data_IF_941425496870
#
_entry.id   IF_941425496870
#
_cell.length_a   1.000
_cell.length_b   1.000
_cell.length_c   1.000
_cell.angle_alpha   90.00
_cell.angle_beta   90.00
_cell.angle_gamma   90.00
#
_symmetry.space_group_name_H-M   'P 1'
#
loop_
_entity.id
_entity.type
_entity.pdbx_description
1 polymer ?
#
# COMPACT_ATOMS: atom_id res chain seq x y z
N UNK A 1 -28.43 8.18 1.55
CA UNK A 1 -27.65 9.07 2.20
C UNK A 1 -26.25 8.76 2.06
N UNK A 2 -25.33 8.99 1.97
CA UNK A 2 -24.06 8.20 1.66
C UNK A 2 -23.76 8.83 3.78
N UNK A 3 -23.45 7.26 3.87
CA UNK A 3 -22.64 7.60 4.90
C UNK A 3 -21.43 7.66 5.38
N UNK A 4 -21.35 8.95 6.20
CA UNK A 4 -20.03 9.69 6.43
C UNK A 4 -19.01 8.10 7.62
N UNK A 5 -18.52 7.91 6.88
CA UNK A 5 -17.66 6.40 7.23
C UNK A 5 -16.79 7.15 8.67
N UNK A 6 -16.66 6.32 9.61
CA UNK A 6 -16.21 6.87 10.67
C UNK A 6 -14.40 7.68 10.17
N UNK A 7 -14.14 8.89 11.15
CA UNK A 7 -13.36 9.78 11.05
C UNK A 7 -11.37 8.65 10.76
N UNK A 8 -11.63 7.76 11.73
CA UNK A 8 -10.58 6.70 11.95
C UNK A 8 -10.15 6.01 10.83
N UNK A 9 -11.76 5.52 9.80
CA UNK A 9 -11.23 4.90 8.86
C UNK A 9 -10.67 5.48 7.51
N UNK A 10 -10.86 6.99 7.01
CA UNK A 10 -10.27 7.69 6.21
C UNK A 10 -8.77 7.80 6.90
N UNK A 11 -8.95 8.01 8.40
CA UNK A 11 -7.34 7.96 8.32
C UNK A 11 -5.88 6.84 8.25
N UNK A 12 -6.76 5.95 8.52
CA UNK A 12 -6.29 4.20 8.16
C UNK A 12 -6.24 4.29 6.84
N UNK A 13 -6.82 4.63 5.61
CA UNK A 13 -7.08 4.33 4.36
C UNK A 13 -6.08 5.60 3.96
N UNK A 14 -5.98 6.86 4.70
CA UNK A 14 -5.30 7.48 3.65
C UNK A 14 -3.20 7.36 4.17
N UNK A 15 -3.32 6.20 5.65
CA UNK A 15 -1.67 6.30 5.62
C UNK A 15 -1.48 5.06 5.18
N UNK A 16 -2.28 4.06 4.58
CA UNK A 16 -2.24 2.61 3.97
C UNK A 16 -1.54 2.92 2.35
N UNK A 17 -2.65 4.37 1.72
CA UNK A 17 -2.33 4.72 0.45
C UNK A 17 -1.00 5.04 -0.05
N UNK A 18 -0.66 6.17 1.18
CA UNK A 18 0.87 7.41 0.91
C UNK A 18 2.03 6.51 1.27
N UNK A 19 1.90 4.92 2.49
CA UNK A 19 2.89 4.12 2.50
C UNK A 19 3.02 3.18 1.36
N UNK A 20 2.13 2.91 0.75
CA UNK A 20 2.13 2.15 -0.81
C UNK A 20 2.53 3.13 -2.02
N UNK A 21 2.27 4.31 -1.98
CA UNK A 21 2.83 5.53 -2.61
C UNK A 21 4.26 5.38 -2.88
N UNK A 22 4.50 5.71 -1.72
CA UNK A 22 5.98 5.86 -0.91
C UNK A 22 7.10 4.24 -1.60
N UNK A 23 6.33 3.01 -1.56
CA UNK A 23 6.35 1.78 -2.18
C UNK A 23 6.61 1.70 -3.24
N UNK A 24 5.86 2.20 -3.71
CA UNK A 24 5.75 2.26 -5.46
C UNK A 24 6.82 3.41 -6.44
N UNK A 25 7.44 4.30 -5.51
CA UNK A 25 8.44 5.63 -5.93
C UNK A 25 7.44 6.23 -6.32
N UNK A 26 5.88 7.09 -5.88
CA UNK A 26 5.36 8.12 -6.31
C UNK A 26 5.42 9.23 -5.87
N UNK A 27 6.41 8.81 -5.05
CA UNK A 27 6.36 10.39 -4.20
C UNK A 27 6.76 10.48 -2.77
N UNK A 28 7.69 11.60 -2.15
CA UNK A 28 7.29 11.07 -0.73
C UNK A 28 6.44 12.63 -0.28
N UNK A 29 6.27 13.41 -0.76
CA UNK A 29 5.51 14.55 -0.86
C UNK A 29 4.37 14.72 -1.72
N UNK A 30 2.67 14.19 -1.56
CA UNK A 30 1.78 14.05 -2.64
C UNK A 30 0.82 14.74 -2.21
N UNK A 31 -0.01 15.37 -3.41
CA UNK A 31 -0.79 15.92 -3.74
C UNK A 31 -2.49 15.80 -3.26
N UNK A 32 -2.61 16.20 -2.44
CA UNK A 32 -4.43 15.93 -1.83
C UNK A 32 -5.24 15.31 -3.11
N UNK A 33 -5.06 16.05 -4.22
CA UNK A 33 -5.74 15.51 -5.20
C UNK A 33 -5.46 14.14 -5.72
N UNK A 34 -3.91 13.57 -5.52
CA UNK A 34 -3.68 12.14 -6.21
C UNK A 34 -4.32 11.29 -5.31
N UNK A 35 -4.43 11.91 -3.82
CA UNK A 35 -4.89 10.91 -2.72
C UNK A 35 -6.21 10.73 -3.33
N UNK A 36 -6.97 11.46 -3.68
CA UNK A 36 -8.29 11.68 -4.00
C UNK A 36 -8.75 10.77 -5.40
N UNK A 37 -7.53 10.78 -6.05
CA UNK A 37 -7.71 9.62 -7.38
C UNK A 37 -7.82 7.94 -6.78
N UNK A 38 -7.13 7.68 -6.14
CA UNK A 38 -7.39 6.60 -5.48
C UNK A 38 -8.75 6.39 -4.27
N UNK A 39 -8.86 7.09 -3.32
CA UNK A 39 -9.84 7.24 -2.05
C UNK A 39 -10.95 7.28 -2.28
N UNK A 40 -11.11 8.23 -3.89
CA UNK A 40 -12.46 9.00 -3.71
C UNK A 40 -13.50 9.55 -2.84
N UNK A 41 -12.64 10.02 -1.87
CA UNK A 41 -13.31 10.22 -0.67
C UNK A 41 -13.63 12.17 -0.82
N UNK A 42 -14.56 12.44 0.03
CA UNK A 42 -15.18 14.20 0.49
C UNK A 42 -14.45 14.84 0.73
N UNK A 43 -14.10 15.99 -0.07
CA UNK A 43 -12.98 17.46 0.10
C UNK A 43 -12.91 17.64 1.66
N UNK A 44 -14.07 17.74 2.29
CA UNK A 44 -14.22 18.04 3.81
C UNK A 44 -13.91 16.73 4.75
N UNK A 45 -13.82 15.67 4.06
CA UNK A 45 -13.56 14.26 5.03
C UNK A 45 -11.85 13.96 4.83
N UNK A 46 -11.47 14.29 3.77
CA UNK A 46 -10.73 14.41 3.08
C UNK A 46 -9.36 15.32 4.39
N UNK A 47 -9.59 16.65 4.37
CA UNK A 47 -9.04 17.48 4.92
C UNK A 47 -9.17 17.26 6.47
N UNK A 48 -10.39 17.28 6.79
CA UNK A 48 -10.65 17.05 8.15
C UNK A 48 -9.78 15.17 8.72
N UNK A 49 -9.33 14.69 7.89
CA UNK A 49 -8.83 13.31 8.27
C UNK A 49 -7.20 13.92 7.96
N UNK A 50 -6.51 14.46 6.91
CA UNK A 50 -5.27 14.86 7.15
C UNK A 50 -4.86 15.50 8.13
N UNK A 51 -5.75 16.97 8.43
CA UNK A 51 -5.44 17.98 9.94
C UNK A 51 -5.45 16.57 11.30
N UNK A 52 -6.20 16.11 11.36
CA UNK A 52 -6.22 14.92 12.50
C UNK A 52 -4.93 14.63 12.58
N UNK A 53 -4.67 13.74 11.25
CA UNK A 53 -2.98 12.97 11.47
C UNK A 53 -2.40 13.57 11.01
N UNK A 54 -2.20 15.18 11.20
CA UNK A 54 -0.91 16.02 11.49
C UNK A 54 -1.14 16.27 12.95
N UNK A 55 -1.77 16.51 13.59
CA UNK A 55 -2.48 16.74 15.01
C UNK A 55 -1.45 15.75 16.00
N UNK A 56 -1.93 14.32 15.47
CA UNK A 56 -1.18 12.99 15.71
C UNK A 56 0.32 12.52 15.55
N UNK A 57 1.30 13.29 14.45
CA UNK A 57 1.87 13.25 13.94
C UNK A 57 3.02 12.89 13.48
N UNK A 58 1.58 11.99 12.26
CA UNK A 58 2.07 10.83 11.77
C UNK A 58 1.96 11.45 9.59
N UNK A 59 1.05 13.14 9.99
CA UNK A 59 1.72 13.70 8.67
C UNK A 59 2.35 15.28 9.30
N UNK A 60 3.15 15.65 7.89
CA UNK A 60 3.45 17.05 7.68
C UNK A 60 2.90 17.83 6.28
N UNK A 61 1.67 18.89 6.79
CA UNK A 61 1.24 19.25 5.98
C UNK A 61 2.03 21.04 5.21
N UNK A 62 2.08 20.86 3.61
CA UNK A 62 2.09 21.67 3.26
C UNK A 62 1.14 22.13 2.90
N UNK A 63 1.00 23.57 2.79
CA UNK A 63 -0.07 24.64 2.98
C UNK A 63 0.10 25.02 2.07
N UNK A 64 -0.97 26.27 0.91
CA UNK A 64 -0.53 26.78 -0.43
C UNK A 64 -1.48 27.65 -0.45
N UNK A 65 -1.28 29.41 -0.63
CA UNK A 65 -1.97 30.56 -0.02
C UNK A 65 -3.44 30.33 0.60
N UNK A 66 -4.30 29.33 0.77
CA UNK A 66 -5.23 29.31 1.60
C UNK A 66 -5.69 27.85 2.11
N UNK A 67 -5.38 26.98 1.91
CA UNK A 67 -6.05 25.15 1.61
C UNK A 67 -4.39 24.50 2.09
N UNK A 68 -4.57 23.18 2.27
CA UNK A 68 -3.75 21.88 2.08
C UNK A 68 -3.54 21.65 0.62
N UNK A 69 -2.44 21.81 0.71
CA UNK A 69 -1.74 21.10 -0.92
C UNK A 69 -1.45 19.69 -0.65
N UNK A 70 -0.84 19.66 0.04
CA UNK A 70 0.40 18.32 -0.07
C UNK A 70 0.54 17.45 1.22
N UNK A 71 0.75 16.49 1.14
CA UNK A 71 1.06 15.87 2.63
C UNK A 71 2.25 15.09 2.37
N UNK A 72 3.19 15.16 3.91
CA UNK A 72 4.17 13.67 3.56
C UNK A 72 3.92 13.00 4.83
N UNK A 73 4.57 11.84 4.69
CA UNK A 73 4.26 10.86 6.20
C UNK A 73 5.37 11.39 7.24
N UNK A 74 5.31 11.17 8.18
CA UNK A 74 6.56 11.50 9.09
C UNK A 74 7.25 9.88 9.28
N UNK A 75 8.03 9.89 9.95
CA UNK A 75 9.02 8.55 10.43
C UNK A 75 7.80 7.83 11.97
N UNK A 76 7.11 8.42 12.10
CA UNK A 76 5.91 7.72 13.05
C UNK A 76 4.49 7.53 12.02
N UNK A 77 4.23 8.36 11.10
CA UNK A 77 3.80 7.98 9.96
C UNK A 77 3.57 6.78 8.93
N UNK A 78 5.09 6.51 8.67
CA UNK A 78 5.97 5.44 8.11
C UNK A 78 5.59 4.35 8.46
N UNK A 79 5.76 4.49 9.99
CA UNK A 79 5.76 3.15 10.66
C UNK A 79 4.05 2.80 11.09
N UNK A 80 3.18 3.46 11.15
CA UNK A 80 1.73 3.34 11.62
C UNK A 80 0.85 2.81 10.18
N UNK A 81 1.27 3.86 8.94
CA UNK A 81 0.90 3.42 7.35
C UNK A 81 1.36 1.63 7.30
N UNK A 82 3.03 1.54 7.57
CA UNK A 82 3.29 0.32 7.41
C UNK A 82 2.44 -1.08 7.85
N UNK A 83 1.71 -0.63 9.26
CA UNK A 83 1.41 -1.48 10.32
C UNK A 83 -0.15 -2.32 9.79
N UNK A 84 -0.86 -0.87 9.13
CA UNK A 84 -2.22 -0.74 8.87
C UNK A 84 -2.24 -1.31 7.34
N UNK A 85 -1.56 -1.05 6.60
CA UNK A 85 -1.40 -1.78 4.95
C UNK A 85 -0.40 -3.02 5.53
N UNK A 86 0.14 -3.63 6.15
CA UNK A 86 0.33 -5.36 6.70
C UNK A 86 -1.14 -5.60 7.75
N UNK A 87 -1.94 -5.45 7.90
CA UNK A 87 -2.92 -6.08 8.58
C UNK A 87 -3.60 -5.76 7.93
N UNK A 88 -3.98 -5.04 6.57
CA UNK A 88 -5.18 -5.04 5.30
C UNK A 88 -4.79 -6.19 4.20
N UNK A 89 -3.72 -6.25 4.16
CA UNK A 89 -2.74 -6.16 2.54
C UNK A 89 -1.88 -8.04 3.06
N UNK A 90 -1.92 -8.27 4.14
CA UNK A 90 -0.90 -9.75 4.82
C UNK A 90 -1.78 -11.00 4.14
N UNK A 91 -3.05 -10.98 4.02
CA UNK A 91 -4.15 -11.78 3.56
C UNK A 91 -4.12 -11.43 1.93
N UNK A 92 -3.22 -10.89 1.18
CA UNK A 92 -2.58 -10.50 -0.15
C UNK A 92 -2.00 -10.99 -0.28
N UNK A 93 -0.25 -10.43 0.16
CA UNK A 93 0.83 -10.12 0.36
C UNK A 93 1.92 -11.23 0.79
N UNK A 94 2.21 -12.42 0.43
CA UNK A 94 3.17 -13.33 0.36
C UNK A 94 2.30 -15.02 0.25
N UNK A 95 1.03 -14.96 -0.43
CA UNK A 95 0.55 -16.12 -1.28
C UNK A 95 1.07 -15.84 -2.89
N UNK A 96 2.35 -16.13 -2.92
CA UNK A 96 2.89 -15.80 -3.89
C UNK A 96 2.02 -16.33 -5.59
N UNK A 97 1.32 -15.63 -6.05
CA UNK A 97 0.94 -15.95 -7.43
C UNK A 97 2.32 -16.69 -8.52
N UNK A 98 2.94 -17.00 -8.14
CA UNK A 98 4.25 -16.77 -8.66
C UNK A 98 5.57 -18.23 -8.27
N UNK A 99 4.63 -19.46 -7.54
CA UNK A 99 5.31 -20.87 -7.55
C UNK A 99 4.20 -21.63 -8.14
N UNK A 100 3.17 -21.42 -8.39
CA UNK A 100 2.10 -22.32 -8.80
C UNK A 100 2.82 -23.09 -11.01
N UNK A 101 3.50 -24.08 -10.86
CA UNK A 101 3.94 -24.58 -11.64
C UNK A 101 2.58 -25.08 -12.50
N UNK A 102 2.42 -24.28 -13.88
CA UNK A 102 1.37 -24.50 -14.66
C UNK A 102 0.96 -25.59 -16.01
N UNK A 103 2.94 -26.56 -15.96
CA UNK A 103 2.67 -27.21 -16.50
C UNK A 103 2.19 -28.60 -15.74
N UNK A 104 1.09 -29.12 -16.17
CA UNK A 104 0.79 -30.42 -15.32
C UNK A 104 1.71 -31.62 -15.88
N UNK A 105 2.19 -31.71 -16.49
CA UNK A 105 3.37 -32.75 -16.79
C UNK A 105 4.87 -32.12 -16.04
N UNK A 106 5.07 -31.27 -15.12
CA UNK A 106 6.22 -31.07 -14.50
C UNK A 106 6.30 -31.96 -13.24
N UNK A 107 7.73 -32.34 -13.22
CA UNK A 107 7.83 -33.17 -12.03
C UNK A 107 7.56 -32.39 -10.33
N UNK A 108 7.65 -31.50 -10.45
CA UNK A 108 7.06 -30.91 -9.30
C UNK A 108 5.94 -31.26 -8.71
N UNK A 109 5.05 -31.62 -9.68
CA UNK A 109 3.39 -32.52 -8.82
C UNK A 109 4.02 -34.08 -8.55
N UNK A 110 4.88 -34.26 -8.37
CA UNK A 110 5.05 -35.77 -7.84
C UNK A 110 5.08 -35.67 -6.35
N UNK A 111 4.54 -36.44 -5.80
CA UNK A 111 4.50 -36.56 -3.83
C UNK A 111 5.68 -37.15 -3.31
N UNK A 112 6.65 -36.83 -4.34
CA UNK A 112 8.08 -37.41 -3.32
C UNK A 112 9.57 -36.60 -4.34
N UNK A 113 9.26 -35.61 -4.49
CA UNK A 113 10.28 -34.71 -5.14
C UNK A 113 10.80 -33.94 -3.54
N UNK A 114 12.44 -34.24 -4.16
CA UNK A 114 13.16 -33.77 -3.50
C UNK A 114 14.26 -32.83 -3.97
N UNK A 115 13.93 -31.73 -4.09
CA UNK A 115 14.80 -30.63 -4.31
C UNK A 115 14.17 -29.98 -5.52
N UNK A 116 14.69 -29.18 -6.47
CA UNK A 116 14.62 -28.34 -7.30
C UNK A 116 13.89 -29.07 -8.94
N UNK A 117 12.76 -28.75 -9.85
CA UNK A 117 12.23 -29.46 -10.32
C UNK A 117 12.90 -29.11 -11.74
N UNK A 118 13.21 -30.13 -12.77
CA UNK A 118 14.05 -29.96 -14.17
C UNK A 118 13.25 -28.76 -14.62
N UNK A 119 12.29 -28.29 -14.72
CA UNK A 119 11.66 -27.06 -15.45
C UNK A 119 12.00 -26.03 -14.80
N UNK A 120 12.46 -26.07 -13.55
CA UNK A 120 13.27 -24.37 -13.00
C UNK A 120 14.65 -24.24 -13.17
N UNK A 121 15.09 -25.62 -13.71
CA UNK A 121 17.10 -25.90 -13.76
C UNK A 121 17.40 -25.04 -15.66
N UNK A 122 16.36 -24.96 -16.47
CA UNK A 122 16.35 -25.28 -17.68
C UNK A 122 16.32 -23.43 -17.95
N UNK A 123 15.44 -23.15 -17.66
CA UNK A 123 15.00 -21.50 -18.25
C UNK A 123 15.33 -20.20 -17.57
N UNK A 124 15.62 -20.08 -16.37
CA UNK A 124 15.38 -18.99 -15.77
C UNK A 124 16.63 -18.55 -14.88
N UNK A 125 18.04 -18.61 -15.06
CA UNK A 125 18.84 -17.91 -14.90
C UNK A 125 19.07 -16.58 -15.09
N UNK A 126 17.60 -15.81 -14.95
CA UNK A 126 17.87 -14.38 -15.54
C UNK A 126 17.25 -13.86 -13.84
N UNK A 127 19.09 -13.41 -13.39
CA UNK A 127 19.50 -12.11 -12.46
C UNK A 127 18.34 -11.32 -12.52
N UNK A 128 17.65 -10.55 -11.88
CA UNK A 128 17.86 -9.53 -10.77
C UNK A 128 19.32 -9.74 -9.77
#
# INVERSE_FOLDING_TARGET
>A
MMTTKNPIYWQDEILQILFWMRGEGLGEVVALEEINRFLTIEKSNLNEAVERLEEMGHLKLSTNSENISEVQLTEQGKKEGKIRFKDEFENYLGHEDHMVCDDPNCDCHAENIEGTCKHFSLEQGHQH
#
